data_IF_141005642409
#
_entry.id   IF_141005642409
#
_cell.length_a   1.000
_cell.length_b   1.000
_cell.length_c   1.000
_cell.angle_alpha   90.00
_cell.angle_beta   90.00
_cell.angle_gamma   90.00
#
_symmetry.space_group_name_H-M   'P 1'
#
loop_
_entity.id
_entity.type
_entity.pdbx_description
1 polymer ?
#
# COMPACT_ATOMS: atom_id res chain seq x y z
N UNK A 1 6.97 -19.39 -1.74
CA UNK A 1 5.62 -18.79 -1.94
C UNK A 1 4.55 -19.83 -1.95
N UNK A 2 3.18 -19.22 -1.64
CA UNK A 2 1.76 -20.31 -1.40
C UNK A 2 2.13 -20.62 0.34
N UNK A 3 1.13 -21.21 0.46
CA UNK A 3 1.11 -22.44 2.01
C UNK A 3 0.75 -23.77 1.96
N UNK A 4 2.19 -23.98 1.96
CA UNK A 4 1.84 -25.61 2.06
C UNK A 4 1.19 -26.20 3.18
N UNK A 5 0.17 -27.40 2.59
CA UNK A 5 -0.73 -28.00 3.66
C UNK A 5 -1.94 -26.79 4.50
N UNK A 6 -2.11 -27.36 5.69
CA UNK A 6 -2.52 -26.80 6.59
C UNK A 6 -2.07 -25.12 7.08
N UNK A 7 -2.71 -24.50 7.00
CA UNK A 7 -2.63 -22.77 8.28
C UNK A 7 -2.16 -23.18 9.28
N UNK A 8 -1.03 -22.94 9.53
CA UNK A 8 -0.80 -23.36 11.04
C UNK A 8 -1.18 -24.53 11.97
N UNK A 9 -1.20 -25.73 11.10
CA UNK A 9 -1.73 -26.52 11.13
C UNK A 9 -0.67 -27.92 11.53
N UNK A 10 -0.35 -28.43 12.31
CA UNK A 10 0.83 -29.48 12.08
C UNK A 10 0.52 -30.75 11.93
N UNK A 11 -0.79 -30.88 11.02
CA UNK A 11 -1.09 -32.16 10.10
C UNK A 11 -0.26 -31.84 8.74
N UNK A 12 0.48 -32.98 8.60
CA UNK A 12 0.93 -32.96 7.06
C UNK A 12 0.28 -33.74 6.07
N UNK A 13 -0.93 -33.63 6.47
CA UNK A 13 -1.57 -35.26 5.71
C UNK A 13 -1.99 -35.03 4.44
N UNK A 14 -2.08 -33.30 4.11
CA UNK A 14 -2.54 -33.05 2.57
C UNK A 14 -0.96 -32.34 2.40
N UNK A 15 -0.47 -33.18 1.15
CA UNK A 15 0.72 -32.63 0.57
C UNK A 15 0.39 -31.62 -0.75
N UNK A 16 -0.51 -30.78 -0.21
CA UNK A 16 -0.97 -29.68 -1.14
C UNK A 16 -0.43 -28.34 -1.36
N UNK A 17 0.83 -27.63 -2.02
CA UNK A 17 0.84 -26.07 -2.41
C UNK A 17 -0.02 -25.80 -2.52
N UNK A 18 -1.22 -24.70 -2.28
CA UNK A 18 -1.95 -23.71 -2.12
C UNK A 18 -1.43 -22.27 -2.38
N UNK A 19 -1.63 -21.87 -3.81
CA UNK A 19 -1.21 -20.31 -4.15
C UNK A 19 -2.22 -19.73 -4.68
N UNK A 20 -2.42 -18.71 -4.17
CA UNK A 20 -3.54 -17.44 -4.37
C UNK A 20 -3.19 -17.01 -5.57
N UNK A 21 -4.17 -16.39 -6.23
CA UNK A 21 -4.08 -15.62 -7.69
C UNK A 21 -2.85 -14.70 -7.99
N UNK A 22 -2.50 -13.88 -7.51
CA UNK A 22 -1.53 -13.00 -7.57
C UNK A 22 -0.24 -13.46 -7.79
N UNK A 23 0.82 -15.13 -6.55
CA UNK A 23 1.27 -15.39 -6.29
C UNK A 23 1.12 -16.57 -8.04
N UNK A 24 0.20 -16.92 -8.62
CA UNK A 24 -0.07 -17.75 -9.51
C UNK A 24 0.36 -16.96 -10.59
N UNK A 25 -0.33 -15.60 -10.98
CA UNK A 25 0.07 -14.76 -12.18
C UNK A 25 1.71 -14.47 -12.27
N UNK A 26 2.03 -14.51 -10.74
CA UNK A 26 3.65 -14.13 -10.47
C UNK A 26 4.65 -15.21 -11.43
N UNK A 27 4.11 -16.20 -10.21
CA UNK A 27 4.87 -17.71 -10.89
C UNK A 27 4.39 -18.09 -12.86
N UNK A 28 3.75 -17.43 -13.00
CA UNK A 28 3.53 -17.53 -14.83
C UNK A 28 4.41 -16.50 -15.50
N UNK A 29 4.87 -15.44 -14.62
CA UNK A 29 5.35 -14.80 -15.32
C UNK A 29 6.79 -15.08 -15.38
N UNK A 30 7.42 -15.83 -14.58
CA UNK A 30 8.20 -16.86 -14.42
C UNK A 30 8.58 -18.33 -14.80
N UNK A 31 7.96 -18.40 -16.31
CA UNK A 31 7.97 -19.66 -16.62
C UNK A 31 7.30 -20.54 -16.14
N UNK A 32 6.19 -20.73 -14.91
CA UNK A 32 5.65 -21.87 -14.88
C UNK A 32 4.26 -22.03 -15.33
N UNK A 33 3.99 -23.30 -15.79
CA UNK A 33 3.15 -23.75 -16.32
C UNK A 33 1.60 -24.02 -15.76
N UNK A 34 0.23 -23.26 -15.56
CA UNK A 34 -0.71 -24.05 -15.06
C UNK A 34 -1.77 -24.13 -16.43
N UNK A 35 -2.34 -24.95 -15.18
CA UNK A 35 -3.17 -26.12 -16.17
C UNK A 35 -4.87 -25.80 -15.73
N UNK A 36 -5.76 -26.14 -16.19
CA UNK A 36 -7.43 -25.77 -15.88
C UNK A 36 -7.66 -27.45 -15.60
N UNK A 37 -8.88 -28.18 -14.70
CA UNK A 37 -9.06 -28.81 -14.53
C UNK A 37 -9.34 -30.39 -15.42
N UNK A 38 -9.37 -29.76 -15.96
CA UNK A 38 -8.90 -30.91 -17.63
C UNK A 38 -7.80 -30.85 -17.92
N UNK A 39 -6.72 -30.02 -17.39
CA UNK A 39 -5.39 -30.69 -17.70
C UNK A 39 -5.45 -29.74 -19.47
N UNK A 40 -5.71 -28.79 -19.43
CA UNK A 40 -5.35 -27.58 -20.09
C UNK A 40 -5.09 -26.43 -19.65
N UNK A 41 -3.40 -26.13 -20.67
CA UNK A 41 -2.98 -24.98 -20.15
C UNK A 41 -3.31 -23.99 -20.43
N UNK A 42 -3.70 -23.37 -19.19
CA UNK A 42 -3.80 -21.79 -19.24
C UNK A 42 -2.69 -20.96 -19.36
N UNK A 43 -2.73 -20.27 -21.00
CA UNK A 43 -1.61 -19.05 -21.30
C UNK A 43 -1.77 -17.74 -20.04
N UNK A 44 -1.06 -17.23 -20.07
CA UNK A 44 -0.98 -15.95 -18.92
C UNK A 44 -2.03 -14.82 -19.04
N UNK A 45 -2.49 -14.61 -20.57
CA UNK A 45 -3.16 -13.70 -20.63
C UNK A 45 -4.88 -14.03 -20.38
N UNK A 46 -4.57 -15.52 -20.68
CA UNK A 46 -6.16 -16.17 -19.89
C UNK A 46 -5.78 -16.12 -18.70
N UNK A 47 -5.05 -16.15 -17.30
CA UNK A 47 -5.17 -16.11 -16.24
C UNK A 47 -5.49 -15.12 -16.04
N UNK A 48 -4.64 -13.70 -16.51
CA UNK A 48 -5.08 -12.50 -16.00
C UNK A 48 -6.61 -11.95 -16.45
N UNK A 49 -6.96 -12.29 -17.46
CA UNK A 49 -8.28 -12.55 -17.69
C UNK A 49 -9.44 -12.49 -16.62
N UNK A 50 -9.42 -14.15 -16.38
CA UNK A 50 -10.25 -14.90 -15.28
C UNK A 50 -10.01 -14.24 -13.82
N UNK A 51 -8.57 -13.78 -13.77
CA UNK A 51 -8.49 -13.03 -12.35
C UNK A 51 -8.91 -12.09 -12.28
N UNK A 52 -8.97 -11.11 -13.84
CA UNK A 52 -9.35 -9.33 -13.56
C UNK A 52 -10.91 -9.68 -13.52
N UNK A 53 -11.88 -10.71 -14.01
CA UNK A 53 -13.46 -10.70 -13.58
C UNK A 53 -13.77 -10.75 -11.76
N UNK A 54 -12.68 -11.34 -10.97
CA UNK A 54 -13.08 -11.25 -9.36
C UNK A 54 -12.45 -9.70 -8.86
N UNK A 55 -11.29 -9.42 -9.49
CA UNK A 55 -10.58 -8.39 -9.12
C UNK A 55 -9.90 -7.64 -10.36
N UNK A 56 -11.01 -6.66 -10.32
CA UNK A 56 -10.32 -5.43 -11.73
C UNK A 56 -9.35 -4.61 -11.55
N UNK A 57 -8.65 -4.74 -10.70
CA UNK A 57 -7.30 -4.08 -10.28
C UNK A 57 -6.32 -4.92 -10.12
N UNK A 58 -6.23 -6.19 -10.48
CA UNK A 58 -5.32 -7.16 -10.31
C UNK A 58 -4.24 -6.75 -10.63
N UNK A 59 -3.77 -6.21 -12.20
CA UNK A 59 -2.76 -5.48 -12.36
C UNK A 59 -1.89 -4.51 -11.79
N UNK A 60 -2.48 -4.25 -11.52
CA UNK A 60 -1.94 -2.92 -10.47
C UNK A 60 -1.64 -3.57 -8.85
N UNK A 61 -2.14 -4.84 -8.41
CA UNK A 61 -1.68 -5.68 -7.06
C UNK A 61 -0.67 -6.23 -7.98
N UNK A 62 -0.63 -7.28 -8.95
CA UNK A 62 0.07 -7.62 -9.82
C UNK A 62 1.78 -7.09 -9.73
N UNK A 63 1.79 -5.70 -10.14
CA UNK A 63 2.84 -4.75 -10.37
C UNK A 63 3.88 -4.35 -8.70
N UNK A 64 2.51 -4.17 -8.11
CA UNK A 64 3.34 -3.54 -6.60
C UNK A 64 3.66 -5.24 -6.07
N UNK A 65 3.07 -6.76 -6.49
CA UNK A 65 3.84 -7.49 -5.69
C UNK A 65 5.29 -7.91 -6.36
N UNK A 66 4.53 -8.17 -7.30
CA UNK A 66 6.34 -7.90 -8.01
C UNK A 66 7.64 -7.22 -8.01
N UNK A 67 6.96 -6.03 -7.69
CA UNK A 67 8.09 -4.78 -7.53
C UNK A 67 8.76 -5.16 -5.93
N UNK A 68 8.07 -5.43 -5.16
CA UNK A 68 8.53 -5.91 -3.44
C UNK A 68 9.20 -7.41 -3.60
N UNK A 69 8.70 -8.09 -4.32
CA UNK A 69 8.80 -9.78 -4.64
C UNK A 69 10.58 -10.05 -5.29
N UNK A 70 10.63 -8.78 -6.14
CA UNK A 70 12.18 -8.87 -6.90
C UNK A 70 13.24 -8.54 -5.33
N UNK A 71 12.44 -7.69 -5.01
CA UNK A 71 13.60 -7.37 -3.66
C UNK A 71 13.92 -8.17 -2.72
N UNK A 72 13.49 -9.34 -2.96
CA UNK A 72 13.28 -10.17 -1.66
C UNK A 72 12.58 -10.16 -0.52
N UNK A 73 11.34 -9.15 -0.87
CA UNK A 73 10.51 -9.43 0.11
C UNK A 73 9.29 -10.35 0.11
N UNK A 74 8.89 -10.86 1.36
CA UNK A 74 7.85 -12.09 0.95
C UNK A 74 6.67 -10.69 1.22
N UNK A 75 5.88 -11.28 0.86
CA UNK A 75 4.38 -11.10 0.50
C UNK A 75 3.21 -12.02 0.79
N UNK A 76 2.65 -11.78 1.68
CA UNK A 76 0.99 -12.83 1.97
C UNK A 76 0.00 -11.88 2.15
N UNK A 77 -1.18 -12.36 1.94
CA UNK A 77 -2.72 -11.95 2.26
C UNK A 77 -2.52 -10.91 3.05
N UNK A 78 -2.79 -9.67 3.64
CA UNK A 78 -2.72 -8.32 4.16
C UNK A 78 -4.49 -8.69 4.83
N UNK A 79 -5.41 -9.58 4.37
CA UNK A 79 -6.71 -9.22 4.28
C UNK A 79 -7.27 -9.45 6.35
N UNK A 80 -6.25 -10.05 7.15
CA UNK A 80 -6.66 -9.63 8.64
C UNK A 80 -6.27 -8.41 8.63
N UNK A 81 -5.80 -7.46 8.38
CA UNK A 81 -5.21 -6.26 8.53
C UNK A 81 -5.89 -5.52 7.98
N UNK A 82 -7.06 -5.76 6.72
CA UNK A 82 -7.78 -4.62 6.02
C UNK A 82 -6.54 -3.96 5.09
N UNK A 83 -5.71 -4.70 4.56
CA UNK A 83 -4.70 -4.38 3.73
C UNK A 83 -4.45 -5.73 2.37
N UNK A 84 -3.79 -5.43 1.25
CA UNK A 84 -3.44 -6.16 0.17
C UNK A 84 -2.59 -6.80 0.62
N UNK A 85 -1.75 -6.58 1.18
CA UNK A 85 -0.52 -7.42 1.57
C UNK A 85 -0.19 -7.26 3.02
N UNK A 86 0.87 -8.30 3.60
CA UNK A 86 1.48 -8.00 4.43
C UNK A 86 2.76 -8.64 4.05
N UNK A 87 4.02 -7.92 4.83
CA UNK A 87 5.14 -8.04 4.21
C UNK A 87 6.34 -7.77 5.02
N UNK A 88 6.88 -9.13 4.69
CA UNK A 88 8.39 -9.90 5.55
C UNK A 88 9.35 -8.98 4.86
N UNK A 89 10.50 -8.42 6.15
CA UNK A 89 11.81 -8.04 5.22
C UNK A 89 12.85 -9.25 4.83
N UNK A 90 13.56 -9.02 3.59
CA UNK A 90 14.68 -10.46 3.02
C UNK A 90 15.24 -11.23 4.67
N UNK A 91 15.04 -12.31 3.62
CA UNK A 91 15.64 -13.46 5.06
C UNK A 91 14.69 -13.91 6.38
N UNK A 92 13.64 -13.22 6.07
CA UNK A 92 12.19 -13.46 7.32
C UNK A 92 11.76 -14.95 6.38
N UNK A 93 11.42 -15.78 7.30
CA UNK A 93 10.23 -16.73 7.04
C UNK A 93 8.92 -16.44 7.72
N UNK A 94 7.74 -16.44 6.83
CA UNK A 94 6.55 -16.73 7.45
C UNK A 94 6.25 -17.80 8.02
N UNK A 95 6.87 -18.83 7.60
CA UNK A 95 6.66 -19.93 8.20
C UNK A 95 7.73 -20.37 9.39
N UNK A 96 7.56 -21.20 10.82
CA UNK A 96 8.22 -21.35 12.23
C UNK A 96 10.12 -21.74 11.72
N UNK A 97 10.68 -20.55 12.02
CA UNK A 97 12.14 -20.92 12.49
C UNK A 97 12.43 -20.87 14.04
N UNK A 98 12.44 -22.37 14.28
CA UNK A 98 12.62 -22.89 16.08
C UNK A 98 10.72 -22.40 16.47
N UNK A 99 11.07 -21.96 17.65
CA UNK A 99 9.79 -21.92 18.17
C UNK A 99 8.32 -20.99 18.47
N UNK A 100 9.39 -19.81 17.71
CA UNK A 100 8.48 -18.28 17.32
C UNK A 100 7.61 -18.32 16.37
N UNK A 101 6.89 -17.74 15.71
CA UNK A 101 6.31 -17.22 14.29
C UNK A 101 6.80 -15.97 14.04
N UNK A 102 7.12 -15.55 13.04
CA UNK A 102 7.75 -14.36 12.90
C UNK A 102 6.72 -13.51 12.35
N UNK A 103 6.43 -12.32 13.29
CA UNK A 103 5.26 -11.48 12.80
C UNK A 103 5.52 -10.40 12.04
N UNK A 104 4.35 -10.63 11.14
CA UNK A 104 4.71 -9.31 9.74
C UNK A 104 4.42 -7.69 10.48
N UNK A 105 5.73 -6.82 10.51
CA UNK A 105 5.38 -5.34 10.98
C UNK A 105 4.85 -4.21 9.80
N UNK A 106 4.16 -5.03 8.78
CA UNK A 106 3.92 -3.81 8.22
C UNK A 106 3.03 -4.54 7.14
N UNK A 107 1.97 -3.78 6.57
CA UNK A 107 1.20 -3.92 5.66
C UNK A 107 1.30 -3.31 4.55
N UNK A 108 1.04 -3.35 3.22
CA UNK A 108 0.72 -2.64 2.14
C UNK A 108 -0.35 -3.00 1.19
N UNK A 109 -1.00 -1.91 1.30
CA UNK A 109 -2.48 -1.30 0.56
C UNK A 109 -2.24 -0.56 -0.68
N UNK A 110 -2.38 -1.59 -1.85
CA UNK A 110 -2.40 -1.05 -3.55
C UNK A 110 -3.49 0.43 -3.60
N UNK A 111 -3.11 1.33 -4.02
CA UNK A 111 -4.02 2.34 -4.19
C UNK A 111 -4.20 2.57 -5.53
N UNK A 112 -4.69 1.96 -6.49
CA UNK A 112 -4.52 2.65 -8.34
C UNK A 112 -4.88 3.47 -8.53
N UNK A 113 -3.80 4.28 -9.34
CA UNK A 113 -4.04 5.68 -9.73
C UNK A 113 -5.24 6.11 -10.64
N UNK A 114 -6.23 5.40 -10.85
CA UNK A 114 -7.69 5.76 -11.52
C UNK A 114 -8.75 5.21 -10.94
N UNK A 115 -8.34 4.66 -9.58
CA UNK A 115 -9.51 4.19 -8.11
C UNK A 115 -9.69 5.47 -7.67
N UNK A 116 -10.87 5.85 -7.29
CA UNK A 116 -11.58 6.82 -6.67
C UNK A 116 -11.45 6.16 -5.36
N UNK A 117 -11.80 6.62 -4.10
CA UNK A 117 -12.37 6.32 -2.75
C UNK A 117 -12.67 6.84 -1.97
N UNK A 118 -13.71 7.03 -1.10
CA UNK A 118 -14.07 7.73 0.15
C UNK A 118 -13.29 8.34 0.51
N UNK A 119 -12.72 9.27 1.72
CA UNK A 119 -11.94 9.31 2.71
C UNK A 119 -12.28 8.74 3.87
N UNK A 120 -13.42 8.32 3.72
CA UNK A 120 -14.03 7.66 5.13
C UNK A 120 -13.50 5.73 4.64
N UNK A 121 -13.21 5.81 3.87
CA UNK A 121 -13.08 4.34 3.65
C UNK A 121 -11.78 4.28 3.25
N UNK A 122 -10.84 5.23 2.70
CA UNK A 122 -9.60 5.21 3.06
C UNK A 122 -8.81 5.40 4.50
N UNK A 123 -9.48 6.18 5.17
CA UNK A 123 -9.00 6.29 6.72
C UNK A 123 -9.66 5.31 7.55
N UNK A 124 -10.59 4.28 7.03
CA UNK A 124 -10.34 2.73 7.67
C UNK A 124 -9.35 1.81 7.29
N UNK A 125 -9.02 2.40 6.51
CA UNK A 125 -8.00 1.28 6.08
C UNK A 125 -6.64 1.50 6.63
N UNK A 126 -6.18 2.49 6.63
CA UNK A 126 -4.89 2.93 8.15
C UNK A 126 -5.57 3.00 9.06
N UNK A 127 -6.54 2.82 9.81
CA UNK A 127 -7.16 3.01 11.26
C UNK A 127 -7.05 1.08 11.42
N UNK A 128 -7.61 0.40 11.24
CA UNK A 128 -7.55 -0.72 10.96
C UNK A 128 -6.02 -1.73 11.20
N UNK A 129 -5.39 -1.62 10.20
CA UNK A 129 -3.95 -1.52 10.25
C UNK A 129 -2.66 -0.85 11.96
N UNK A 130 -3.07 0.56 11.89
CA UNK A 130 -3.06 1.28 13.38
C UNK A 130 -3.34 0.16 14.50
N UNK A 131 -4.74 -0.39 14.47
CA UNK A 131 -4.90 -0.71 15.49
C UNK A 131 -4.62 -2.16 16.08
N UNK A 132 -4.51 -2.93 15.29
CA UNK A 132 -3.18 -4.15 15.06
C UNK A 132 -2.02 -3.86 15.56
N UNK A 133 -1.41 -2.47 15.82
CA UNK A 133 0.08 -2.12 15.66
C UNK A 133 1.18 -2.68 14.60
N UNK A 134 0.34 -2.14 13.17
CA UNK A 134 1.19 -2.26 11.86
C UNK A 134 1.45 -0.87 11.30
N UNK A 135 2.73 -0.73 10.82
CA UNK A 135 2.85 0.15 9.94
C UNK A 135 2.48 0.07 8.44
N UNK A 136 1.73 0.52 8.50
CA UNK A 136 0.97 1.67 7.21
C UNK A 136 1.17 1.28 5.52
N UNK A 137 2.18 0.78 4.87
CA UNK A 137 2.20 1.22 3.52
C UNK A 137 1.47 1.04 2.75
N UNK A 138 1.14 2.45 1.92
CA UNK A 138 0.56 2.83 0.86
C UNK A 138 1.19 2.84 -0.59
N UNK A 139 0.72 2.02 -1.71
CA UNK A 139 1.83 2.07 -3.01
C UNK A 139 0.39 2.53 -4.23
N UNK A 140 0.78 3.56 -5.09
CA UNK A 140 0.83 4.08 -6.26
C UNK A 140 0.95 3.39 -7.10
N UNK A 141 0.79 2.30 -7.56
CA UNK A 141 1.36 1.49 -8.76
C UNK A 141 1.08 2.57 -10.25
N UNK A 142 1.94 2.18 -11.08
CA UNK A 142 2.27 2.45 -12.67
C UNK A 142 1.95 4.06 -12.77
N UNK A 143 2.34 5.31 -11.91
CA UNK A 143 2.48 6.18 -12.03
C UNK A 143 3.46 6.74 -13.19
N UNK A 144 3.21 7.79 -14.26
CA UNK A 144 4.01 8.26 -15.53
C UNK A 144 4.37 9.18 -14.92
N UNK A 145 5.91 10.21 -15.49
CA UNK A 145 5.95 11.57 -15.13
C UNK A 145 4.44 12.52 -16.00
N UNK A 146 4.28 11.79 -17.21
CA UNK A 146 2.84 12.83 -17.58
C UNK A 146 1.50 12.45 -16.80
N UNK A 147 1.25 11.75 -15.83
CA UNK A 147 0.14 11.48 -14.67
C UNK A 147 0.81 12.73 -13.39
N UNK A 148 1.73 12.79 -13.47
CA UNK A 148 2.70 14.05 -12.17
C UNK A 148 1.73 15.74 -13.11
N UNK A 149 2.12 15.91 -14.28
CA UNK A 149 2.06 17.04 -15.18
C UNK A 149 0.39 17.89 -15.05
N UNK A 150 -0.35 17.13 -14.95
CA UNK A 150 -1.82 17.32 -15.47
C UNK A 150 -3.01 17.82 -14.18
N UNK A 151 -2.15 17.21 -13.27
CA UNK A 151 -3.40 17.57 -11.53
C UNK A 151 -2.42 19.13 -10.78
N UNK A 152 -3.46 19.95 -10.36
CA UNK A 152 -3.21 20.57 -9.96
C UNK A 152 -4.40 20.20 -8.22
N UNK A 153 -3.05 19.33 -7.59
CA UNK A 153 -3.75 18.58 -6.54
C UNK A 153 -3.63 19.97 -5.37
N UNK A 154 -5.00 19.85 -4.83
CA UNK A 154 -5.39 20.85 -3.60
C UNK A 154 -4.45 20.87 -2.97
N UNK A 155 -3.95 21.85 -2.84
CA UNK A 155 -2.25 22.40 -1.80
C UNK A 155 -3.39 23.41 -1.48
N UNK A 156 -3.67 22.97 0.22
CA UNK A 156 -4.90 24.18 0.67
C UNK A 156 -3.62 24.93 1.52
N UNK A 157 -3.05 24.79 2.38
CA UNK A 157 -1.80 25.50 3.34
C UNK A 157 -0.64 25.01 3.22
N UNK A 158 0.34 25.48 3.70
CA UNK A 158 1.55 25.36 4.20
C UNK A 158 1.48 25.44 6.01
N UNK A 159 1.80 24.58 6.35
CA UNK A 159 1.71 24.44 8.25
C UNK A 159 3.49 24.88 8.53
N UNK A 160 3.40 24.85 9.63
CA UNK A 160 4.86 25.25 10.23
C UNK A 160 4.94 24.35 11.44
N UNK A 161 5.90 24.09 12.22
CA UNK A 161 5.47 22.77 13.21
C UNK A 161 6.50 23.88 14.84
N UNK A 162 5.92 23.45 15.80
CA UNK A 162 6.22 23.89 17.17
C UNK A 162 7.62 23.23 17.15
N UNK A 163 8.97 23.83 17.77
CA UNK A 163 10.06 23.32 17.83
C UNK A 163 9.96 23.43 19.72
N UNK A 164 9.73 22.74 20.53
CA UNK A 164 9.84 22.82 22.02
C UNK A 164 8.58 24.03 22.43
N UNK A 165 8.77 25.05 22.73
CA UNK A 165 7.57 26.04 23.29
C UNK A 165 7.77 26.91 22.19
N UNK A 166 8.62 26.97 21.33
CA UNK A 166 8.77 27.81 20.19
C UNK A 166 7.94 27.76 18.69
N UNK A 167 6.98 28.90 18.12
CA UNK A 167 6.33 28.26 17.22
C UNK A 167 6.95 29.09 16.03
N UNK A 168 7.46 27.98 15.15
CA UNK A 168 7.98 28.79 13.68
C UNK A 168 6.40 29.52 13.16
N UNK A 169 7.37 30.23 12.09
CA UNK A 169 6.89 31.41 11.75
C UNK A 169 7.37 31.19 9.93
N UNK A 170 6.79 32.01 9.20
CA UNK A 170 6.56 31.94 8.15
C UNK A 170 7.83 33.34 7.61
N UNK A 171 8.01 33.98 8.98
CA UNK A 171 9.47 35.06 9.16
C UNK A 171 10.31 34.43 9.31
N UNK A 172 10.63 33.32 10.01
CA UNK A 172 11.97 32.86 10.86
C UNK A 172 11.92 31.24 10.71
N UNK A 173 11.76 30.85 9.88
CA UNK A 173 11.40 29.08 9.69
C UNK A 173 10.42 28.78 8.06
N UNK A 174 11.06 28.10 7.39
CA UNK A 174 10.59 27.07 6.50
C UNK A 174 9.35 26.18 6.83
N UNK A 175 8.36 26.48 6.16
CA UNK A 175 7.18 25.21 6.40
C UNK A 175 7.72 23.79 6.64
N UNK A 176 7.03 23.03 7.38
CA UNK A 176 7.21 21.29 7.85
C UNK A 176 6.64 20.89 7.02
N UNK A 177 5.46 21.49 6.66
CA UNK A 177 4.11 20.44 5.92
C UNK A 177 3.64 20.90 4.79
N UNK A 178 2.64 20.33 3.87
CA UNK A 178 2.25 20.77 2.33
C UNK A 178 0.37 19.73 2.98
N UNK A 179 -0.35 20.86 3.60
CA UNK A 179 -1.62 20.12 3.93
C UNK A 179 -2.54 20.24 3.14
N UNK A 180 -3.21 19.08 2.95
CA UNK A 180 -4.63 18.60 1.83
C UNK A 180 -5.77 18.77 3.24
N UNK A 181 -6.59 19.39 2.89
CA UNK A 181 -7.98 19.75 3.47
C UNK A 181 -8.72 18.71 3.05
N UNK A 182 -10.01 17.61 3.31
CA UNK A 182 -10.53 16.99 2.70
C UNK A 182 -11.76 16.90 3.97
N UNK A 183 -13.37 16.22 3.26
CA UNK A 183 -14.49 15.61 4.17
C UNK A 183 -14.39 14.05 3.94
N UNK A 184 -15.20 13.84 4.85
CA UNK A 184 -14.70 12.15 4.87
C UNK A 184 -15.92 11.58 4.11
N UNK A 185 -16.69 12.27 3.31
CA UNK A 185 -17.32 11.64 2.35
C UNK A 185 -17.08 12.40 0.83
N UNK A 186 -16.00 13.24 0.74
CA UNK A 186 -14.85 13.52 -0.25
C UNK A 186 -14.44 12.24 -0.90
N UNK A 187 -14.32 12.14 -2.40
CA UNK A 187 -13.70 11.09 -3.74
C UNK A 187 -12.64 11.52 -3.71
N UNK A 188 -10.91 11.22 -2.97
CA UNK A 188 -9.63 11.24 -3.43
C UNK A 188 -9.45 9.85 -4.26
N UNK A 189 -8.86 10.22 -6.07
CA UNK A 189 -8.09 9.22 -6.96
C UNK A 189 -6.85 8.79 -6.42
N UNK A 190 -6.40 8.28 -6.93
CA UNK A 190 -4.98 7.38 -6.30
C UNK A 190 -3.81 8.21 -7.23
N UNK A 191 -4.49 9.26 -8.58
CA UNK A 191 -3.75 10.17 -8.76
C UNK A 191 -3.02 11.30 -8.29
N UNK A 192 -4.56 11.98 -7.70
CA UNK A 192 -4.45 13.31 -7.07
C UNK A 192 -3.48 13.30 -5.95
N UNK A 193 -4.01 11.84 -5.11
CA UNK A 193 -2.81 11.75 -3.96
C UNK A 193 -1.59 11.44 -4.27
N UNK A 194 -1.30 11.27 -5.60
CA UNK A 194 0.27 10.95 -5.96
C UNK A 194 0.92 12.51 -6.27
N UNK A 195 0.08 13.29 -6.75
CA UNK A 195 0.82 14.28 -7.71
C UNK A 195 0.62 15.10 -6.32
N UNK A 196 0.04 15.03 -5.01
CA UNK A 196 0.19 15.87 -3.48
C UNK A 196 1.38 15.24 -3.43
N UNK A 197 1.50 13.99 -3.22
CA UNK A 197 3.05 13.17 -2.12
C UNK A 197 3.99 13.99 -2.91
N UNK A 198 3.82 13.89 -4.71
CA UNK A 198 4.75 14.30 -5.50
C UNK A 198 5.49 15.51 -5.35
N UNK A 199 4.21 16.67 -5.34
CA UNK A 199 4.60 17.64 -4.80
C UNK A 199 5.36 18.47 -3.55
N UNK A 200 4.86 17.64 -2.55
CA UNK A 200 5.30 17.46 -1.00
C UNK A 200 7.06 17.24 -0.66
N UNK A 201 7.18 15.69 -1.94
CA UNK A 201 8.72 15.57 -2.32
C UNK A 201 9.53 16.52 -2.60
N UNK A 202 8.82 16.91 -3.83
CA UNK A 202 9.88 18.30 -4.27
C UNK A 202 10.10 19.53 -3.80
N UNK A 203 8.43 19.90 -2.87
CA UNK A 203 9.13 21.16 -2.02
C UNK A 203 10.19 20.56 -0.65
N UNK A 204 10.57 19.41 -0.27
CA UNK A 204 11.25 19.08 0.83
C UNK A 204 10.25 19.38 1.92
N UNK A 205 8.83 18.86 1.49
CA UNK A 205 8.06 19.05 2.78
C UNK A 205 6.91 17.48 2.96
N UNK A 206 6.63 17.51 4.20
CA UNK A 206 5.78 16.17 4.30
C UNK A 206 4.31 16.92 3.83
N UNK A 207 3.91 15.53 3.33
CA UNK A 207 2.26 15.99 2.90
C UNK A 207 1.36 15.58 4.51
N UNK A 208 0.19 16.26 4.78
CA UNK A 208 -0.51 15.75 5.86
C UNK A 208 -1.48 16.47 5.65
N UNK A 209 -2.56 14.91 5.58
CA UNK A 209 -4.05 14.82 5.24
C UNK A 209 -4.67 15.45 6.71
N UNK A 210 -5.50 16.35 6.31
CA UNK A 210 -6.30 16.49 7.20
C UNK A 210 -7.92 16.65 7.38
N UNK A 211 -8.35 15.31 7.45
CA UNK A 211 -9.58 15.24 7.27
C UNK A 211 -10.75 15.22 8.36
N UNK A 212 -12.08 16.12 7.82
CA UNK A 212 -12.89 16.40 8.96
C UNK A 212 -13.90 15.55 8.44
N UNK A 213 -14.61 15.15 10.01
CA UNK A 213 -15.58 14.29 10.05
C UNK A 213 -17.01 15.25 9.33
N UNK A 214 -18.09 14.92 10.21
CA UNK A 214 -19.40 15.57 9.82
C UNK A 214 -19.58 15.89 11.22
N UNK A 215 -19.08 15.60 12.16
CA UNK A 215 -18.94 16.47 13.42
C UNK A 215 -17.99 17.65 13.58
N UNK A 216 -17.28 17.80 12.73
CA UNK A 216 -16.30 19.20 12.46
C UNK A 216 -15.26 18.95 13.47
N UNK A 217 -14.81 17.54 13.62
CA UNK A 217 -13.81 17.08 14.19
C UNK A 217 -13.00 16.63 13.11
N UNK A 218 -11.75 17.05 12.97
CA UNK A 218 -10.27 16.41 12.71
C UNK A 218 -9.07 15.71 12.42
N UNK A 219 -9.33 14.46 11.89
CA UNK A 219 -8.28 13.56 12.01
C UNK A 219 -7.17 13.82 11.11
N UNK A 220 -6.02 13.88 11.74
CA UNK A 220 -4.54 14.32 10.56
C UNK A 220 -3.46 12.85 10.60
N UNK A 221 -3.23 12.64 9.04
CA UNK A 221 -2.45 11.34 8.75
C UNK A 221 -1.45 11.99 8.15
N UNK A 222 -0.02 11.70 8.12
CA UNK A 222 0.77 12.31 7.88
C UNK A 222 1.40 11.08 7.28
N UNK A 223 2.17 11.44 5.64
CA UNK A 223 2.50 10.61 4.51
C UNK A 223 4.22 11.06 4.57
N UNK A 224 5.15 10.18 5.35
CA UNK A 224 6.46 9.70 4.78
C UNK A 224 7.00 9.06 3.62
N UNK A 225 7.52 9.42 3.00
CA UNK A 225 8.00 8.98 1.51
C UNK A 225 9.12 7.67 2.03
N UNK A 226 8.96 6.46 1.45
CA UNK A 226 9.54 4.92 1.74
C UNK A 226 10.68 5.39 0.52
N UNK A 227 11.53 4.75 0.91
CA UNK A 227 12.94 4.45 -0.15
C UNK A 227 12.81 2.72 -0.92
N UNK A 228 12.20 2.22 -1.63
CA UNK A 228 12.36 1.03 -1.88
C UNK A 228 13.04 1.02 -2.67
N UNK A 229 14.95 0.63 -2.75
CA UNK A 229 15.96 0.61 -3.65
C UNK A 229 15.81 0.00 -5.15
N UNK A 230 15.71 0.43 -6.10
CA UNK A 230 15.20 0.52 -7.65
C UNK A 230 13.97 -0.49 -7.71
N UNK A 231 13.36 0.86 -7.09
CA UNK A 231 11.56 0.34 -7.19
C UNK A 231 10.94 1.17 -8.56
N UNK A 232 10.05 0.68 -9.28
CA UNK A 232 9.45 1.25 -10.16
C UNK A 232 8.79 2.09 -9.67
N UNK A 233 7.99 2.19 -8.80
CA UNK A 233 6.68 2.93 -8.35
C UNK A 233 7.45 3.74 -6.99
N UNK A 234 6.31 4.56 -6.75
CA UNK A 234 6.62 5.13 -5.10
C UNK A 234 5.64 4.62 -4.28
N UNK A 235 6.15 4.86 -2.44
CA UNK A 235 5.39 3.82 -1.52
C UNK A 235 5.09 4.90 -0.26
N UNK A 236 4.71 5.05 0.06
CA UNK A 236 4.47 5.77 1.45
C UNK A 236 4.04 5.08 2.63
N UNK A 237 4.62 5.38 4.11
CA UNK A 237 3.98 5.63 4.94
C UNK A 237 2.98 6.68 5.80
N UNK A 238 1.94 5.61 5.83
CA UNK A 238 0.96 6.30 6.19
C UNK A 238 0.32 6.65 7.91
N UNK A 239 0.95 7.38 8.64
CA UNK A 239 0.64 7.60 10.34
C UNK A 239 -0.71 8.51 10.52
N UNK A 240 -1.31 7.68 11.44
CA UNK A 240 -1.67 8.95 12.40
C UNK A 240 -1.11 9.49 13.31
N UNK A 241 -1.26 11.66 12.43
CA UNK A 241 -0.49 12.08 13.24
C UNK A 241 -1.33 12.95 14.29
N UNK A 242 -0.25 13.44 15.57
CA UNK A 242 -1.49 14.36 16.59
C UNK A 242 -0.28 15.64 16.60
N UNK A 243 -1.06 16.86 15.39
CA UNK A 243 -0.46 17.97 15.94
C UNK A 243 0.28 18.55 17.45
#
# INVERSE_FOLDING_TARGET
MGQWSIYKGKDEREKILKIDMIESLYLAKLGFKFFDKNGKELKFEKMVRIVKRKIPEVEDLLDVYEDWREKGYILKTGFKFGAHFRIYFPGASPYKKGKEWIHSKHVLHVFPKNVKMRMSEWARAVRVAHSVRKTFIMGIPKMKKEDYLHEKAPINFFAYHRKGNEIEKPNNASPSFLVMALSEDEELSGKVLASALDRADELGLRLLLAISDRESSVTYYLAKRIELPNSRNKYYEIEWFNP
#
